data_IF_060350867003
#
_entry.id   IF_060350867003
#
_cell.length_a   1.000
_cell.length_b   1.000
_cell.length_c   1.000
_cell.angle_alpha   90.00
_cell.angle_beta   90.00
_cell.angle_gamma   90.00
#
_symmetry.space_group_name_H-M   'P 1'
#
loop_
_entity.id
_entity.type
_entity.pdbx_description
1 polymer ?
#
# COMPACT_ATOMS: atom_id res chain seq x y z
N UNK A 1 -5.65 -14.40 -4.19
CA UNK A 1 -4.19 -15.21 -3.17
C UNK A 1 -4.30 -14.11 -2.06
N UNK A 2 -4.02 -13.99 -0.99
CA UNK A 2 -3.56 -13.00 0.16
C UNK A 2 -2.61 -12.41 -0.18
N UNK A 3 -2.20 -11.41 -0.09
CA UNK A 3 -0.56 -10.84 -0.24
C UNK A 3 0.17 -11.57 1.30
N UNK A 4 1.09 -11.73 1.51
CA UNK A 4 1.89 -11.92 2.14
C UNK A 4 2.30 -10.73 3.26
N UNK A 5 2.18 -11.66 4.73
CA UNK A 5 2.67 -10.76 5.51
C UNK A 5 4.06 -10.17 5.62
N UNK A 6 3.70 -8.83 5.58
CA UNK A 6 5.18 -8.11 5.66
C UNK A 6 5.97 -7.69 7.29
N UNK A 7 6.81 -7.18 6.69
CA UNK A 7 7.52 -7.05 7.95
C UNK A 7 7.08 -5.19 8.47
N UNK A 8 6.83 -5.43 9.92
CA UNK A 8 5.95 -3.85 10.21
C UNK A 8 7.37 -2.69 10.82
N UNK A 9 8.71 -3.76 11.38
CA UNK A 9 9.69 -2.95 11.96
C UNK A 9 10.20 -1.23 11.28
N UNK A 10 10.08 -0.80 11.62
CA UNK A 10 10.82 1.00 11.63
C UNK A 10 11.88 0.82 11.08
N UNK A 11 12.48 1.45 10.00
CA UNK A 11 13.60 1.80 9.19
C UNK A 11 13.65 2.89 8.91
N UNK A 12 14.60 3.31 9.79
CA UNK A 12 15.66 5.29 9.71
C UNK A 12 14.77 5.65 10.33
N UNK A 13 14.62 6.95 10.35
CA UNK A 13 14.18 8.48 10.93
C UNK A 13 12.99 8.17 10.78
N UNK A 14 12.14 7.99 9.67
CA UNK A 14 10.96 8.15 9.25
C UNK A 14 9.78 7.62 9.88
N UNK A 15 8.98 7.36 10.56
CA UNK A 15 7.56 7.41 10.54
C UNK A 15 6.72 6.38 9.63
N UNK A 16 7.05 6.59 8.70
CA UNK A 16 6.10 6.05 7.86
C UNK A 16 6.82 4.85 6.75
N UNK A 17 8.17 4.78 6.92
CA UNK A 17 9.70 4.03 6.17
C UNK A 17 9.16 2.52 7.24
N UNK A 18 8.58 1.46 7.05
CA UNK A 18 8.76 0.25 7.74
C UNK A 18 9.77 -0.60 6.95
N UNK A 19 10.50 -2.08 6.79
CA UNK A 19 11.24 -2.60 6.70
C UNK A 19 10.08 -3.29 4.89
N UNK A 20 9.73 -3.93 5.64
CA UNK A 20 8.49 -4.34 4.14
C UNK A 20 8.83 -5.99 3.62
N UNK A 21 10.30 -6.26 4.42
CA UNK A 21 10.63 -8.12 3.90
C UNK A 21 9.31 -8.58 4.43
N UNK A 22 9.71 -9.98 4.00
CA UNK A 22 8.69 -11.10 4.46
C UNK A 22 9.04 -11.88 5.92
N UNK A 23 7.79 -11.53 6.35
CA UNK A 23 7.91 -11.86 8.09
C UNK A 23 7.34 -13.12 7.93
N UNK A 24 7.98 -13.70 8.99
CA UNK A 24 8.24 -14.72 9.30
C UNK A 24 7.92 -15.67 10.88
N UNK A 25 8.04 -14.10 11.85
CA UNK A 25 7.63 -13.89 12.93
C UNK A 25 6.27 -13.34 13.34
N UNK A 26 5.85 -13.38 14.78
CA UNK A 26 4.69 -12.91 15.19
C UNK A 26 4.97 -12.85 16.32
N UNK A 27 5.35 -10.90 16.71
CA UNK A 27 5.32 -10.60 18.30
C UNK A 27 3.67 -10.84 18.55
N UNK A 28 3.33 -11.47 19.77
CA UNK A 28 2.45 -11.28 20.15
C UNK A 28 1.65 -9.82 20.78
N UNK A 29 0.92 -8.77 20.39
CA UNK A 29 -0.12 -7.97 21.47
C UNK A 29 -0.88 -8.59 22.79
N UNK A 30 -1.10 -7.19 23.69
CA UNK A 30 -2.24 -7.19 24.29
C UNK A 30 -3.16 -7.79 23.83
N UNK A 31 -3.16 -7.52 23.11
CA UNK A 31 -4.92 -7.78 22.35
C UNK A 31 -4.63 -8.68 20.69
N UNK A 32 -5.31 -9.06 20.63
CA UNK A 32 -5.26 -9.89 19.16
C UNK A 32 -5.08 -8.79 17.71
N UNK A 33 -5.72 -7.41 18.26
CA UNK A 33 -5.33 -7.07 17.15
C UNK A 33 -4.25 -5.89 16.91
N UNK A 34 -3.24 -6.55 18.22
CA UNK A 34 -1.82 -5.41 18.54
C UNK A 34 -0.59 -6.58 18.14
N UNK A 35 -0.73 -7.59 17.38
CA UNK A 35 0.21 -8.54 16.76
C UNK A 35 0.54 -7.51 15.68
N UNK A 36 1.88 -8.09 15.71
CA UNK A 36 2.93 -7.66 14.91
C UNK A 36 4.04 -8.54 14.21
N UNK A 37 3.85 -8.14 12.99
CA UNK A 37 4.53 -8.89 11.98
C UNK A 37 5.86 -8.63 11.88
N UNK A 38 7.43 -9.46 11.76
CA UNK A 38 8.59 -9.28 11.40
C UNK A 38 9.47 -9.63 10.58
N UNK A 39 10.12 -9.48 10.25
CA UNK A 39 11.15 -10.40 9.56
C UNK A 39 12.34 -11.20 10.51
N UNK A 40 13.28 -11.93 10.00
CA UNK A 40 14.09 -12.35 10.82
C UNK A 40 15.42 -11.46 11.18
N UNK A 41 15.57 -10.35 10.31
CA UNK A 41 16.72 -9.63 10.57
C UNK A 41 15.88 -8.77 12.27
N UNK A 42 14.77 -8.37 12.44
CA UNK A 42 14.29 -7.55 13.16
C UNK A 42 13.08 -8.45 14.23
N UNK A 43 13.14 -9.85 14.12
CA UNK A 43 12.94 -10.52 15.85
C UNK A 43 13.39 -10.24 16.61
N UNK A 44 12.78 -10.20 17.59
CA UNK A 44 12.57 -10.33 19.28
C UNK A 44 12.75 -11.96 20.12
N UNK A 45 13.53 -12.01 20.81
CA UNK A 45 13.35 -13.64 21.59
C UNK A 45 12.00 -13.77 22.54
N UNK A 46 11.40 -13.13 22.20
CA UNK A 46 9.79 -13.02 22.76
C UNK A 46 8.78 -14.00 21.45
N UNK A 47 9.66 -13.46 19.92
CA UNK A 47 8.61 -13.50 19.21
C UNK A 47 8.67 -15.16 18.46
N UNK A 48 6.92 -15.56 18.09
CA UNK A 48 6.36 -16.82 18.17
C UNK A 48 6.90 -16.88 16.71
N UNK A 49 7.37 -18.10 15.83
CA UNK A 49 7.04 -18.30 14.38
C UNK A 49 6.03 -18.52 13.82
N UNK A 50 5.61 -17.78 12.84
CA UNK A 50 4.58 -17.76 11.90
C UNK A 50 4.14 -19.32 11.80
N UNK A 51 3.57 -20.19 12.20
CA UNK A 51 3.74 -21.82 11.82
C UNK A 51 1.92 -21.81 11.23
N UNK A 52 2.38 -21.92 9.71
CA UNK A 52 1.09 -22.23 9.15
C UNK A 52 0.06 -20.99 8.56
N UNK A 53 -1.16 -21.72 8.55
CA UNK A 53 -2.38 -20.21 8.69
C UNK A 53 -2.25 -19.55 9.68
N UNK A 54 -2.89 -18.35 9.80
CA UNK A 54 -3.33 -17.14 10.73
C UNK A 54 -4.30 -16.51 10.04
N UNK A 55 -5.42 -16.20 10.93
CA UNK A 55 -6.30 -15.12 10.86
C UNK A 55 -5.99 -14.06 11.05
N UNK A 56 -5.83 -12.97 9.95
CA UNK A 56 -5.47 -11.87 9.76
C UNK A 56 -6.63 -11.19 9.50
N UNK A 57 -7.52 -9.83 10.48
CA UNK A 57 -8.05 -9.12 10.29
C UNK A 57 -7.48 -7.93 8.92
N UNK A 58 -7.88 -8.01 7.36
CA UNK A 58 -7.90 -7.26 6.54
C UNK A 58 -8.86 -6.24 6.68
N UNK A 59 -8.25 -4.99 6.47
CA UNK A 59 -8.67 -3.91 5.82
C UNK A 59 -9.43 -3.41 4.33
N UNK A 60 -10.83 -4.14 3.91
CA UNK A 60 -10.79 -3.65 2.52
C UNK A 60 -11.33 -2.61 2.15
N UNK A 61 -10.20 -1.67 1.23
CA UNK A 61 -10.83 -0.80 1.00
C UNK A 61 -11.17 -0.48 -0.74
N UNK A 62 -12.18 0.24 -1.27
CA UNK A 62 -12.25 -0.01 -2.58
C UNK A 62 -12.58 1.80 -3.27
N UNK A 63 -11.71 1.78 -3.66
CA UNK A 63 -11.03 2.82 -4.56
C UNK A 63 -11.27 2.80 -5.88
N UNK A 64 -11.58 4.23 -6.69
CA UNK A 64 -11.98 4.18 -7.94
C UNK A 64 -10.55 5.15 -8.36
N UNK A 65 -9.84 4.38 -9.12
CA UNK A 65 -8.31 4.77 -9.66
C UNK A 65 -8.26 5.96 -11.06
N UNK A 66 -8.36 6.40 -11.18
CA UNK A 66 -7.57 7.37 -12.54
C UNK A 66 -6.71 7.03 -12.97
N UNK A 67 -5.92 6.51 -13.87
CA UNK A 67 -4.16 7.00 -14.62
C UNK A 67 -4.29 7.12 -15.44
N UNK A 68 -3.62 7.99 -15.79
CA UNK A 68 -3.38 8.47 -17.46
C UNK A 68 -2.30 7.49 -17.85
N UNK A 69 -3.03 6.93 -19.17
CA UNK A 69 -1.76 6.04 -20.27
C UNK A 69 -1.11 7.36 -21.11
N UNK A 70 0.17 6.45 -21.29
CA UNK A 70 1.15 7.27 -21.96
C UNK A 70 0.97 7.09 -23.57
N UNK A 71 0.48 6.08 -23.83
CA UNK A 71 0.64 5.65 -25.33
C UNK A 71 -0.33 6.55 -26.45
N UNK A 72 -0.04 6.78 -27.58
CA UNK A 72 -0.64 7.17 -28.81
C UNK A 72 -1.58 6.20 -29.30
N UNK A 73 -1.93 4.81 -28.74
CA UNK A 73 -2.88 4.05 -29.33
C UNK A 73 -3.68 3.83 -28.06
N UNK A 74 -5.05 3.88 -27.79
CA UNK A 74 -6.13 3.40 -26.87
C UNK A 74 -5.60 2.05 -26.00
N UNK A 75 -5.79 1.03 -26.97
CA UNK A 75 -5.95 -0.32 -26.20
C UNK A 75 -4.49 -0.16 -25.46
N UNK A 76 -2.66 0.35 -25.73
CA UNK A 76 -1.86 0.30 -25.01
C UNK A 76 -2.03 0.87 -24.06
N UNK A 77 -2.62 2.40 -24.21
CA UNK A 77 -2.54 3.26 -23.05
C UNK A 77 -3.55 2.59 -21.74
N UNK A 78 -4.33 1.80 -22.57
CA UNK A 78 -5.34 1.10 -21.29
C UNK A 78 -4.29 -0.46 -20.38
N UNK A 79 -3.39 -1.05 -21.09
CA UNK A 79 -2.29 -2.09 -20.91
C UNK A 79 -0.92 -1.57 -19.71
N UNK A 80 -0.73 -0.24 -20.31
CA UNK A 80 0.17 0.29 -19.49
C UNK A 80 -0.18 0.94 -17.95
N UNK A 81 -1.75 1.46 -18.06
CA UNK A 81 -2.05 1.74 -16.71
C UNK A 81 -2.55 0.59 -16.09
N UNK A 82 -3.07 -0.17 -16.68
CA UNK A 82 -3.12 -1.09 -16.02
C UNK A 82 -1.96 -1.89 -15.47
N UNK A 83 -0.98 -2.05 -15.97
CA UNK A 83 0.85 -2.38 -16.11
C UNK A 83 1.04 -1.79 -14.41
N UNK A 84 1.10 -0.68 -14.87
CA UNK A 84 1.17 0.50 -13.16
C UNK A 84 0.73 0.11 -11.83
N UNK A 85 -0.86 0.45 -12.40
CA UNK A 85 -1.36 0.24 -11.25
C UNK A 85 -1.10 -1.06 -10.08
N UNK A 86 -1.34 -2.59 -10.95
CA UNK A 86 -1.16 -3.38 -10.69
C UNK A 86 0.52 -3.82 -9.83
N UNK A 87 1.20 -3.72 -10.54
CA UNK A 87 2.21 -2.86 -10.12
C UNK A 87 2.81 -2.50 -8.79
N UNK A 88 1.86 -1.08 -8.62
CA UNK A 88 1.75 -0.30 -7.46
C UNK A 88 1.41 -1.19 -6.39
N UNK A 89 -0.22 -1.69 -6.50
CA UNK A 89 -0.92 -2.21 -5.59
C UNK A 89 0.39 -2.93 -5.00
N UNK A 90 0.79 -4.49 -5.98
CA UNK A 90 1.22 -5.67 -5.47
C UNK A 90 2.69 -5.06 -4.59
N UNK A 91 3.18 -4.24 -4.95
CA UNK A 91 4.27 -3.68 -4.24
C UNK A 91 3.87 -2.67 -2.74
N UNK A 92 3.12 -2.40 -2.95
CA UNK A 92 2.22 -1.99 -1.54
C UNK A 92 1.72 -3.22 -0.18
N UNK A 93 2.30 -4.59 -1.09
CA UNK A 93 1.77 -5.81 -0.38
C UNK A 93 -0.05 -5.60 -0.45
N UNK A 94 -0.57 -5.59 -1.51
CA UNK A 94 -2.18 -5.15 -1.61
C UNK A 94 -2.25 -6.84 -2.86
N UNK A 95 -3.67 -6.72 -3.26
CA UNK A 95 -4.20 -7.41 -4.11
C UNK A 95 -5.00 -6.56 -5.09
N UNK A 96 -4.62 -7.04 -6.71
CA UNK A 96 -5.65 -6.27 -6.77
C UNK A 96 -6.69 -7.50 -7.89
N UNK A 97 -7.71 -6.95 -7.47
CA UNK A 97 -9.23 -7.64 -8.66
C UNK A 97 -9.87 -6.77 -9.64
N UNK A 98 -9.10 -7.05 -10.86
CA UNK A 98 -9.44 -6.14 -11.87
C UNK A 98 -10.63 -6.73 -12.33
N UNK A 99 -12.42 -5.69 -12.03
CA UNK A 99 -13.30 -5.85 -12.75
C UNK A 99 -13.89 -5.79 -13.97
N UNK A 100 -12.81 -4.38 -14.32
CA UNK A 100 -13.37 -3.98 -15.80
C UNK A 100 -12.00 -2.57 -15.49
N UNK A 101 -11.76 -2.18 -17.21
CA UNK A 101 -10.70 -1.34 -17.50
C UNK A 101 -11.17 -0.60 -18.77
N UNK A 102 -11.54 0.89 -18.77
CA UNK A 102 -12.19 1.72 -19.41
C UNK A 102 -10.79 2.39 -20.15
N UNK A 103 -11.32 2.82 -21.09
CA UNK A 103 -10.28 4.07 -21.92
C UNK A 103 -11.33 5.57 -21.46
N UNK A 104 -11.36 6.67 -20.77
CA UNK A 104 -12.11 8.15 -21.08
C UNK A 104 -11.18 8.96 -20.88
N UNK A 105 -11.29 9.73 -21.85
CA UNK A 105 -11.01 11.21 -22.00
C UNK A 105 -11.02 12.14 -20.85
N UNK A 106 -10.27 12.64 -19.84
CA UNK A 106 -10.67 13.59 -18.20
C UNK A 106 -9.34 14.66 -18.60
N UNK A 107 -10.12 15.98 -19.10
CA UNK A 107 -9.23 17.12 -18.85
C UNK A 107 -8.78 17.44 -17.44
N UNK A 108 -7.41 17.60 -17.62
CA UNK A 108 -6.70 17.73 -16.61
C UNK A 108 -6.25 19.51 -16.45
N UNK A 109 -6.62 20.64 -15.52
CA UNK A 109 -5.63 21.59 -15.99
C UNK A 109 -4.61 21.82 -15.93
N UNK A 110 -3.42 22.66 -16.65
CA UNK A 110 -2.00 22.69 -16.45
C UNK A 110 -1.52 23.25 -15.10
N UNK A 111 -2.17 23.27 -14.18
CA UNK A 111 -1.18 24.07 -13.23
C UNK A 111 -1.21 22.62 -12.08
N UNK A 112 -0.38 22.11 -12.53
CA UNK A 112 0.26 21.37 -11.26
C UNK A 112 0.23 21.97 -9.91
N UNK A 113 -0.49 21.85 -8.88
CA UNK A 113 -0.74 22.56 -7.38
C UNK A 113 0.33 22.07 -6.83
N UNK A 114 1.71 22.79 -6.79
CA UNK A 114 2.57 22.85 -5.45
C UNK A 114 1.94 23.70 -4.45
N UNK A 115 1.61 22.56 -3.58
CA UNK A 115 0.98 23.16 -2.21
C UNK A 115 1.30 21.99 -1.26
N UNK A 116 2.41 21.69 -1.08
CA UNK A 116 2.64 21.30 0.46
C UNK A 116 3.40 22.36 0.77
N UNK A 117 2.61 23.54 1.00
CA UNK A 117 3.21 24.87 1.95
C UNK A 117 2.34 25.13 2.44
N UNK A 118 1.47 24.65 3.59
CA UNK A 118 1.12 26.00 4.90
C UNK A 118 0.18 25.14 5.89
N UNK A 119 0.68 24.52 6.84
CA UNK A 119 0.60 24.63 8.00
C UNK A 119 0.40 26.05 8.48
N UNK A 120 -0.72 25.95 9.42
CA UNK A 120 -0.74 27.32 10.09
C UNK A 120 -0.60 28.46 10.21
N UNK A 121 -2.40 29.01 9.68
CA UNK A 121 -2.80 30.03 10.31
C UNK A 121 -4.40 29.77 10.52
N UNK A 122 -5.09 29.77 11.60
CA UNK A 122 -5.58 30.39 12.45
C UNK A 122 -6.62 31.27 11.72
N UNK A 123 -8.15 31.08 11.61
CA UNK A 123 -8.50 31.48 12.92
C UNK A 123 -10.16 30.95 12.53
N UNK A 124 -11.28 30.91 14.01
CA UNK A 124 -12.61 30.68 13.29
C UNK A 124 -13.64 31.69 13.54
N UNK A 125 -14.64 31.18 13.15
CA UNK A 125 -15.87 32.20 13.21
C UNK A 125 -15.60 33.40 11.73
#
# INVERSE_FOLDING_TARGET
>A
MCPPLRCYAQVGSSRYAICGELARWRRPGAHWFDDKFVCDAHREPSDVAIAGEIAVRRVRVELEVFVAGASRDAPFAQSEALARISAAVIQAGGVVDVQRVRSAFVAYPATATSGLQNALVGVPR
#
